data_IF_948605687162
#
_entry.id   IF_948605687162
#
_cell.length_a   1.000
_cell.length_b   1.000
_cell.length_c   1.000
_cell.angle_alpha   90.00
_cell.angle_beta   90.00
_cell.angle_gamma   90.00
#
_symmetry.space_group_name_H-M   'P 1'
#
loop_
_entity.id
_entity.type
_entity.pdbx_description
1 polymer ?
#
# COMPACT_ATOMS: atom_id res chain seq x y z
N UNK A 1 -19.54 28.03 -26.36
CA UNK A 1 -18.77 28.20 -26.82
C UNK A 1 -17.88 26.78 -26.15
N UNK A 2 -17.34 25.68 -26.43
CA UNK A 2 -17.27 24.51 -25.87
C UNK A 2 -16.25 24.39 -24.42
N UNK A 3 -15.71 24.62 -23.75
CA UNK A 3 -14.67 24.49 -22.95
C UNK A 3 -13.42 23.09 -23.54
N UNK A 4 -12.28 23.84 -24.41
CA UNK A 4 -11.52 23.14 -24.41
C UNK A 4 -10.57 21.78 -24.11
N UNK A 5 -11.18 20.82 -24.57
CA UNK A 5 -10.74 19.31 -24.23
C UNK A 5 -9.16 19.18 -24.50
N UNK A 6 -8.41 19.94 -23.60
CA UNK A 6 -6.77 19.85 -24.17
C UNK A 6 -5.86 20.04 -22.97
N UNK A 7 -6.33 19.74 -21.70
CA UNK A 7 -5.57 19.66 -20.18
C UNK A 7 -5.91 17.97 -19.68
N UNK A 8 -6.59 17.10 -20.54
CA UNK A 8 -6.70 16.00 -20.30
C UNK A 8 -5.44 14.64 -21.05
N UNK A 9 -4.93 15.47 -21.93
CA UNK A 9 -4.17 14.73 -22.32
C UNK A 9 -2.41 14.43 -21.95
N UNK A 10 -2.38 15.44 -21.05
CA UNK A 10 -1.04 15.40 -20.20
C UNK A 10 -0.90 14.80 -18.89
N UNK A 11 -2.42 14.63 -18.52
CA UNK A 11 -2.15 13.35 -17.36
C UNK A 11 -2.43 12.11 -17.56
N UNK A 12 -3.36 12.13 -18.69
CA UNK A 12 -3.71 10.26 -19.26
C UNK A 12 -2.57 9.68 -20.15
N UNK A 13 -1.34 10.71 -20.43
CA UNK A 13 -0.08 10.17 -20.83
C UNK A 13 0.85 9.26 -19.40
N UNK A 14 1.00 8.59 -19.46
CA UNK A 14 1.93 7.52 -19.08
C UNK A 14 2.82 7.53 -19.75
N UNK A 15 3.74 8.78 -19.16
CA UNK A 15 5.35 9.04 -20.05
C UNK A 15 6.05 8.18 -19.74
N UNK A 16 6.61 7.35 -20.30
CA UNK A 16 7.78 6.03 -20.26
C UNK A 16 8.58 6.68 -19.07
N UNK A 17 9.30 8.36 -18.66
CA UNK A 17 9.82 8.31 -17.54
C UNK A 17 8.83 7.67 -16.32
N UNK A 18 7.36 8.21 -15.96
CA UNK A 18 6.68 7.64 -15.20
C UNK A 18 6.59 5.95 -14.59
N UNK A 19 6.51 5.29 -16.43
CA UNK A 19 6.34 4.09 -16.12
C UNK A 19 8.02 3.57 -15.16
N UNK A 20 9.15 3.70 -15.92
CA UNK A 20 10.14 3.29 -15.63
C UNK A 20 10.75 4.02 -13.99
N UNK A 21 9.96 4.77 -13.71
CA UNK A 21 10.47 5.17 -12.19
C UNK A 21 9.53 4.56 -11.57
N UNK A 22 7.79 4.13 -12.08
CA UNK A 22 7.07 2.88 -11.16
C UNK A 22 8.09 1.68 -11.18
N UNK A 23 8.61 1.13 -11.96
CA UNK A 23 8.82 -0.15 -12.11
C UNK A 23 10.77 0.18 -11.45
N UNK A 24 11.29 1.05 -11.55
CA UNK A 24 12.29 1.28 -10.48
C UNK A 24 12.05 1.16 -9.04
N UNK A 25 10.85 2.54 -8.59
CA UNK A 25 10.70 2.54 -7.09
C UNK A 25 10.00 0.84 -6.45
N UNK A 26 9.42 0.16 -7.21
CA UNK A 26 9.12 -1.32 -7.03
C UNK A 26 10.01 -2.38 -6.80
N UNK A 27 10.97 -1.99 -7.53
CA UNK A 27 12.18 -3.22 -7.33
C UNK A 27 12.83 -2.43 -6.16
N UNK A 28 12.97 -1.33 -5.82
CA UNK A 28 13.35 -0.81 -4.61
C UNK A 28 13.08 -0.98 -3.15
N UNK A 29 10.98 -1.17 -3.57
CA UNK A 29 10.36 -1.37 -2.09
C UNK A 29 10.45 -2.79 -2.29
N UNK A 30 10.46 -4.14 -2.75
CA UNK A 30 10.50 -5.34 -2.89
C UNK A 30 11.95 -5.54 -2.61
N UNK A 31 12.66 -4.81 -2.67
CA UNK A 31 14.10 -5.03 -1.54
C UNK A 31 14.31 -5.18 -0.15
N UNK A 32 13.28 -3.88 -0.39
CA UNK A 32 12.92 -2.76 1.32
C UNK A 32 12.47 -4.13 2.09
N UNK A 33 11.54 -4.62 1.56
CA UNK A 33 10.40 -5.82 2.07
C UNK A 33 11.00 -6.71 2.43
N UNK A 34 11.77 -7.55 1.49
CA UNK A 34 12.62 -8.59 1.92
C UNK A 34 13.62 -8.87 2.74
N UNK A 35 14.67 -7.37 3.05
CA UNK A 35 15.32 -6.91 3.78
C UNK A 35 14.32 -6.92 5.29
N UNK A 36 13.42 -6.02 5.60
CA UNK A 36 12.63 -5.84 7.09
C UNK A 36 11.52 -7.13 7.42
N UNK A 37 10.72 -7.92 6.61
CA UNK A 37 10.43 -9.20 7.25
C UNK A 37 11.39 -9.80 8.31
N UNK A 38 12.41 -10.26 7.78
CA UNK A 38 13.18 -10.95 9.02
C UNK A 38 13.82 -10.08 10.24
N UNK A 39 13.95 -8.55 9.90
CA UNK A 39 14.42 -8.16 11.01
C UNK A 39 13.40 -7.87 11.64
N UNK A 40 11.87 -7.66 11.50
CA UNK A 40 11.11 -7.42 12.43
C UNK A 40 10.08 -8.64 13.12
N UNK A 41 10.24 -9.72 12.48
CA UNK A 41 9.97 -11.52 12.68
C UNK A 41 10.10 -11.46 14.35
N UNK A 42 10.79 -10.90 14.73
CA UNK A 42 10.97 -11.20 16.40
C UNK A 42 9.75 -10.03 17.10
N UNK A 43 9.85 -8.94 16.55
CA UNK A 43 8.87 -7.82 17.43
C UNK A 43 7.75 -8.55 17.04
N UNK A 44 6.64 -8.76 15.71
CA UNK A 44 5.90 -9.56 15.85
C UNK A 44 5.24 -10.94 16.70
N UNK A 45 6.55 -11.57 16.75
CA UNK A 45 6.66 -12.72 18.01
C UNK A 45 6.79 -12.37 19.48
N UNK A 46 7.17 -11.26 19.78
CA UNK A 46 6.74 -10.58 21.21
C UNK A 46 5.56 -10.12 20.87
N UNK A 47 5.17 -9.00 20.62
CA UNK A 47 3.80 -8.85 20.26
C UNK A 47 2.72 -9.78 20.61
N UNK A 48 2.76 -11.40 20.53
CA UNK A 48 2.01 -12.51 20.30
C UNK A 48 1.15 -12.33 19.14
N UNK A 49 1.76 -11.96 18.14
CA UNK A 49 1.00 -12.20 16.61
C UNK A 49 2.14 -13.39 16.19
N UNK A 50 2.11 -14.43 16.77
CA UNK A 50 2.62 -15.58 16.04
C UNK A 50 1.54 -16.83 16.04
N UNK A 51 1.82 -17.80 14.96
CA UNK A 51 1.45 -19.09 15.11
C UNK A 51 2.17 -20.53 14.94
N UNK A 52 1.57 -21.50 14.80
CA UNK A 52 1.70 -22.91 14.56
C UNK A 52 1.47 -23.03 12.82
N UNK A 53 2.59 -23.57 11.91
CA UNK A 53 2.26 -24.51 10.84
C UNK A 53 2.15 -25.43 11.13
N UNK A 54 0.25 -25.65 11.04
CA UNK A 54 -0.38 -26.70 11.09
C UNK A 54 -0.03 -27.79 10.06
N UNK A 55 0.36 -28.02 8.75
CA UNK A 55 0.78 -28.94 8.26
C UNK A 55 2.20 -29.90 8.49
N UNK A 56 3.06 -28.91 9.58
CA UNK A 56 4.10 -29.65 9.97
C UNK A 56 3.91 -30.40 10.77
N UNK A 57 5.01 -30.97 11.39
CA UNK A 57 4.60 -32.50 12.52
C UNK A 57 5.62 -31.34 13.75
N UNK A 58 6.69 -30.80 13.30
CA UNK A 58 7.10 -29.93 14.17
C UNK A 58 6.76 -28.75 14.43
N UNK A 59 5.35 -28.43 14.04
CA UNK A 59 4.61 -27.69 14.55
C UNK A 59 4.58 -26.58 15.74
N UNK A 60 4.51 -27.52 16.92
CA UNK A 60 4.47 -26.97 18.37
C UNK A 60 5.80 -26.26 18.57
N UNK A 61 6.93 -26.50 17.86
CA UNK A 61 8.18 -26.20 17.98
C UNK A 61 8.88 -24.75 18.04
N UNK A 62 8.31 -24.68 16.19
CA UNK A 62 8.30 -23.06 15.87
C UNK A 62 7.43 -22.17 15.65
N UNK A 63 7.18 -20.68 15.98
CA UNK A 63 6.59 -19.78 16.40
C UNK A 63 7.10 -19.35 14.82
N UNK A 64 5.84 -18.77 14.29
CA UNK A 64 5.97 -17.86 12.90
C UNK A 64 5.56 -16.81 13.05
N UNK A 65 6.13 -15.73 12.89
CA UNK A 65 5.35 -14.65 12.89
C UNK A 65 4.04 -14.06 12.28
N UNK A 66 3.07 -13.75 12.27
CA UNK A 66 2.10 -13.38 11.39
C UNK A 66 1.70 -12.37 11.37
N UNK A 67 1.33 -11.65 10.47
CA UNK A 67 0.29 -10.39 9.92
C UNK A 67 1.57 -9.62 9.38
N UNK A 68 2.24 -10.29 8.62
CA UNK A 68 3.74 -9.72 8.23
C UNK A 68 3.41 -8.73 6.66
N UNK A 69 2.33 -9.37 6.38
CA UNK A 69 1.87 -8.37 5.49
C UNK A 69 1.36 -7.19 5.38
N UNK A 70 1.38 -6.44 6.67
CA UNK A 70 1.20 -5.12 7.28
C UNK A 70 2.69 -4.52 6.70
N UNK A 71 3.85 -4.77 6.82
CA UNK A 71 4.75 -4.21 6.15
C UNK A 71 4.90 -4.43 4.97
N UNK A 72 4.93 -5.05 4.33
CA UNK A 72 5.03 -5.01 2.77
C UNK A 72 3.86 -3.87 2.18
N UNK A 73 2.77 -3.41 3.29
CA UNK A 73 1.64 -2.78 2.49
C UNK A 73 1.83 -1.52 3.24
N UNK A 74 2.68 -1.24 4.37
CA UNK A 74 3.29 -0.13 4.53
C UNK A 74 4.04 0.54 3.74
N UNK A 75 5.06 -0.35 3.25
CA UNK A 75 5.88 -0.04 2.15
C UNK A 75 5.14 0.69 0.62
N UNK A 76 4.22 -0.18 0.32
CA UNK A 76 3.59 0.24 -0.89
C UNK A 76 2.77 1.57 -0.53
N UNK A 77 2.08 1.75 0.68
CA UNK A 77 1.30 2.82 0.51
C UNK A 77 2.62 4.35 0.87
N UNK A 78 3.70 4.08 1.50
CA UNK A 78 4.96 5.01 1.12
C UNK A 78 5.15 5.43 -0.31
N UNK A 79 5.83 4.19 -0.94
CA UNK A 79 5.92 4.68 -2.28
C UNK A 79 4.62 4.89 -3.57
N UNK A 80 3.39 4.50 -2.88
CA UNK A 80 2.31 5.62 -3.55
C UNK A 80 2.26 6.60 -3.20
N UNK A 81 2.56 7.40 -2.10
CA UNK A 81 2.82 8.83 -1.88
C UNK A 81 3.86 9.88 -2.13
N UNK A 82 4.57 8.78 -2.39
CA UNK A 82 6.06 9.32 -3.58
C UNK A 82 5.80 9.53 -4.94
N UNK A 83 5.48 8.68 -5.15
CA UNK A 83 4.35 8.08 -6.66
C UNK A 83 3.52 9.46 -7.07
N UNK A 84 2.65 9.71 -6.20
CA UNK A 84 1.69 11.20 -6.32
C UNK A 84 2.02 12.46 -5.98
N UNK A 85 3.50 12.49 -5.97
CA UNK A 85 4.26 14.03 -5.13
C UNK A 85 4.72 13.84 -7.18
N UNK A 86 5.54 12.67 -7.27
CA UNK A 86 6.15 12.43 -8.43
C UNK A 86 4.68 12.98 -9.67
N UNK A 87 3.93 12.46 -10.12
CA UNK A 87 3.15 12.80 -11.24
C UNK A 87 2.26 13.98 -11.02
N UNK A 88 2.17 14.53 -9.87
CA UNK A 88 1.72 16.03 -10.21
C UNK A 88 2.71 17.04 -10.00
N UNK A 89 3.49 16.80 -9.49
CA UNK A 89 5.31 17.58 -9.55
C UNK A 89 4.71 18.87 -10.48
N UNK A 90 4.64 18.87 -11.75
CA UNK A 90 4.82 19.50 -12.71
C UNK A 90 3.38 20.27 -12.88
N UNK A 91 2.43 19.68 -12.24
CA UNK A 91 1.23 20.67 -11.99
C UNK A 91 1.68 22.04 -10.54
N UNK A 92 2.20 21.37 -9.22
CA UNK A 92 2.62 22.61 -8.82
C UNK A 92 3.05 24.08 -8.76
N UNK A 93 3.62 23.97 -10.45
CA UNK A 93 3.88 25.66 -10.63
C UNK A 93 2.95 26.43 -10.63
N UNK A 94 3.21 27.82 -9.78
CA UNK A 94 2.27 28.80 -10.17
C UNK A 94 1.48 29.12 -11.36
N UNK A 95 2.08 28.43 -12.53
CA UNK A 95 1.32 29.10 -13.90
C UNK A 95 0.61 28.15 -14.39
N UNK A 96 0.73 27.01 -13.64
CA UNK A 96 -0.46 25.30 -14.14
C UNK A 96 -1.26 25.64 -13.57
N UNK A 97 -2.81 25.31 -14.15
CA UNK A 97 -4.04 24.95 -13.28
C UNK A 97 -3.79 23.56 -12.56
N UNK A 98 -4.01 23.24 -11.59
CA UNK A 98 -4.24 22.37 -10.47
C UNK A 98 -4.82 21.30 -11.04
N UNK A 99 -4.94 19.96 -11.49
CA UNK A 99 -5.75 18.80 -11.34
C UNK A 99 -6.34 18.17 -10.39
N UNK A 100 -7.16 19.02 -9.29
CA UNK A 100 -8.13 18.35 -8.94
C UNK A 100 -8.55 17.14 -9.04
N UNK A 101 -9.44 16.84 -9.71
CA UNK A 101 -9.85 15.32 -9.60
C UNK A 101 -9.37 14.38 -10.15
N UNK A 102 -8.35 14.46 -11.22
CA UNK A 102 -7.63 13.20 -10.60
C UNK A 102 -6.68 12.88 -9.40
N UNK A 103 -6.50 14.22 -9.06
CA UNK A 103 -5.27 14.10 -7.39
C UNK A 103 -6.73 13.11 -6.44
N UNK A 104 -7.76 13.81 -6.51
CA UNK A 104 -8.66 13.05 -5.48
C UNK A 104 -9.05 11.38 -6.12
N UNK A 105 -8.72 11.59 -6.90
CA UNK A 105 -9.26 9.48 -7.48
C UNK A 105 -7.95 8.97 -7.03
N UNK A 106 -6.68 9.85 -6.79
CA UNK A 106 -5.33 9.14 -6.59
C UNK A 106 -5.98 8.84 -4.95
N UNK A 107 -5.97 9.81 -4.08
CA UNK A 107 -6.21 9.83 -3.12
C UNK A 107 -7.15 9.12 -2.50
N UNK A 108 -8.28 9.15 -2.85
CA UNK A 108 -9.16 8.19 -2.09
C UNK A 108 -9.08 6.40 -2.72
N UNK A 109 -8.24 6.08 -4.08
CA UNK A 109 -7.55 4.64 -3.50
C UNK A 109 -6.80 4.59 -2.71
N UNK A 110 -6.09 5.09 -2.60
CA UNK A 110 -4.96 5.38 -1.54
C UNK A 110 -5.59 4.48 -0.42
N UNK A 111 -6.64 5.78 0.39
CA UNK A 111 -7.38 5.95 1.95
C UNK A 111 -8.31 4.60 1.37
N UNK A 112 -8.87 3.96 0.37
CA UNK A 112 -9.66 2.51 0.71
C UNK A 112 -8.44 1.40 0.55
N UNK A 113 -7.08 1.83 0.00
CA UNK A 113 -6.43 0.59 0.15
C UNK A 113 -5.54 0.19 1.55
N UNK A 114 -5.54 1.77 1.97
CA UNK A 114 -5.12 2.12 3.94
C UNK A 114 -5.94 1.11 4.48
N UNK A 115 -6.79 1.85 4.56
CA UNK A 115 -8.51 1.14 5.16
C UNK A 115 -8.74 -0.55 4.71
N UNK A 116 -8.53 -1.19 4.42
CA UNK A 116 -8.00 -2.24 3.83
C UNK A 116 -7.37 -3.12 4.28
N UNK A 117 -6.00 -2.56 4.73
CA UNK A 117 -4.74 -2.91 5.32
C UNK A 117 -5.13 -3.07 6.47
N UNK A 118 -5.04 -1.83 7.26
CA UNK A 118 -5.64 -1.28 8.54
C UNK A 118 -6.41 -2.48 9.26
N UNK A 119 -7.65 -2.05 8.47
CA UNK A 119 -8.70 -3.49 9.35
C UNK A 119 -8.47 -5.24 9.05
N UNK A 120 -7.42 -5.67 7.72
CA UNK A 120 -6.85 -6.81 7.48
C UNK A 120 -5.59 -6.91 9.30
N UNK A 121 -5.11 -5.80 9.22
CA UNK A 121 -4.26 -6.27 10.94
C UNK A 121 -5.04 -5.62 11.98
N UNK A 122 -5.75 -5.30 11.77
CA UNK A 122 -6.60 -5.21 13.23
C UNK A 122 -7.68 -6.67 13.17
N UNK A 123 -8.15 -7.33 12.51
CA UNK A 123 -8.67 -8.51 12.41
C UNK A 123 -7.52 -9.84 12.49
N UNK A 124 -6.72 -9.57 12.69
CA UNK A 124 -5.26 -10.47 12.84
C UNK A 124 -4.99 -10.28 14.56
N UNK A 125 -5.18 -8.83 14.49
CA UNK A 125 -4.59 -8.66 16.02
C UNK A 125 -5.79 -8.58 16.98
N UNK A 126 -7.11 -8.81 16.83
CA UNK A 126 -8.36 -8.82 17.85
C UNK A 126 -9.43 -9.55 17.51
N UNK A 127 -8.81 -10.98 16.44
CA UNK A 127 -9.72 -12.21 16.39
C UNK A 127 -10.90 -11.95 16.11
N UNK A 128 -11.74 -10.97 15.27
CA UNK A 128 -13.16 -10.54 15.50
C UNK A 128 -14.09 -11.91 15.18
N UNK A 129 -15.14 -12.19 15.57
CA UNK A 129 -15.97 -13.08 15.38
C UNK A 129 -16.68 -12.78 13.66
N UNK A 130 -16.35 -14.07 13.43
CA UNK A 130 -16.49 -14.29 11.51
C UNK A 130 -18.02 -13.09 11.37
N UNK A 131 -18.83 -12.39 11.81
CA UNK A 131 -19.93 -11.80 11.44
C UNK A 131 -19.93 -10.42 11.43
N UNK A 132 -18.56 -10.22 12.09
CA UNK A 132 -17.85 -8.88 12.22
C UNK A 132 -17.61 -8.34 10.66
N UNK A 133 -15.99 -9.82 10.20
CA UNK A 133 -15.60 -10.01 9.05
C UNK A 133 -16.12 -9.50 8.12
N UNK A 134 -17.67 -10.36 7.52
CA UNK A 134 -18.17 -10.01 6.41
C UNK A 134 -19.04 -7.88 6.20
N UNK A 135 -19.17 -7.32 7.58
CA UNK A 135 -19.18 -6.27 7.61
C UNK A 135 -17.78 -5.08 7.57
N UNK A 136 -16.78 -5.08 7.96
CA UNK A 136 -15.82 -4.75 7.55
C UNK A 136 -15.65 -3.57 6.11
N UNK A 137 -15.79 -4.72 5.21
CA UNK A 137 -15.33 -4.17 3.32
C UNK A 137 -16.85 -3.45 3.16
N UNK A 138 -17.60 -3.66 3.84
CA UNK A 138 -19.36 -3.11 3.36
C UNK A 138 -19.42 -1.67 4.14
#
# INVERSE_FOLDING_TARGET
MKPTQMSTSAIDRFDFFTIAFDILISIVGSIIVNRLIPILKEKFIKAQLWGHDLNKRNSKEVKIAESQGVLAAGIFLVLMFIMIAVVFSEHLHPTSVFPHKKFVEYLAALLSICCMVLLGFADDVLDLRWSVKLLLPL
#
